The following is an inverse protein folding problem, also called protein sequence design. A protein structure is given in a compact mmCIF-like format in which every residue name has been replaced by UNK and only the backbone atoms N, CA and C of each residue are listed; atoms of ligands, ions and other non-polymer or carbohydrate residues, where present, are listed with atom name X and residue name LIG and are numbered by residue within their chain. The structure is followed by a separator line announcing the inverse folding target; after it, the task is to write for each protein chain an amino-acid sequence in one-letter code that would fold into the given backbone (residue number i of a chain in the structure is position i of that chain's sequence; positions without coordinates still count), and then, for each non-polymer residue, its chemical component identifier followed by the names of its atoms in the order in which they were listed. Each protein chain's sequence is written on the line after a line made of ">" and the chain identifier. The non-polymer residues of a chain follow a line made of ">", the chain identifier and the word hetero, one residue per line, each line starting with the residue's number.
data_IF_350152768523
#
_entry.id   IF_350152768523
#
_cell.length_a   1.000
_cell.length_b   1.000
_cell.length_c   1.000
_cell.angle_alpha   90.00
_cell.angle_beta   90.00
_cell.angle_gamma   90.00
#
_symmetry.space_group_name_H-M   'P 1'
#
loop_
_entity.id
_entity.type
_entity.pdbx_description
1 polymer ?
#
# COMPACT_ATOMS: atom_id res chain seq x y z
N UNK A 1 0.97 4.28 -2.24
CA UNK A 1 -0.75 3.72 -1.60
C UNK A 1 -0.79 1.89 -1.83
N UNK A 2 -1.38 0.93 -1.66
CA UNK A 2 -1.47 0.42 -2.16
C UNK A 2 -3.03 -0.13 -1.48
N UNK A 3 -3.68 -1.03 -2.20
CA UNK A 3 -5.07 -1.16 -2.06
C UNK A 3 -4.99 -2.63 -0.86
N UNK A 4 -6.01 -2.51 0.25
CA UNK A 4 -6.15 -3.29 0.79
C UNK A 4 -7.48 -3.40 0.75
N UNK A 5 -8.48 -4.82 1.86
CA UNK A 5 -9.58 -5.19 1.97
C UNK A 5 -9.97 -5.53 3.06
N UNK A 6 -11.10 -5.14 3.19
CA UNK A 6 -12.10 -5.66 4.79
C UNK A 6 -13.21 -6.98 4.76
N UNK A 7 -12.60 -8.04 3.42
CA UNK A 7 -13.56 -8.72 3.27
C UNK A 7 -13.50 -10.23 4.37
N UNK A 8 -11.96 -9.81 5.09
CA UNK A 8 -11.88 -10.95 6.10
C UNK A 8 -12.48 -11.01 7.43
N UNK A 9 -12.62 -9.32 7.82
CA UNK A 9 -13.74 -8.97 9.14
C UNK A 9 -15.54 -9.03 8.23
N UNK A 10 -15.24 -9.06 7.42
CA UNK A 10 -17.18 -8.90 7.20
C UNK A 10 -17.39 -10.63 6.66
N UNK A 11 -16.48 -11.50 6.72
CA UNK A 11 -17.05 -12.81 6.43
C UNK A 11 -17.79 -13.38 7.60
N UNK A 12 -17.28 -12.88 8.52
CA UNK A 12 -17.72 -14.06 9.91
C UNK A 12 -19.59 -13.47 10.19
N UNK A 13 -20.35 -12.91 9.06
CA UNK A 13 -21.74 -12.61 8.74
C UNK A 13 -21.80 -13.43 7.85
N UNK A 14 -21.04 -13.71 7.15
CA UNK A 14 -21.68 -14.37 5.70
C UNK A 14 -20.94 -15.40 4.96
N UNK A 15 -19.85 -15.75 5.49
CA UNK A 15 -19.63 -17.31 5.32
C UNK A 15 -18.50 -18.28 6.63
N UNK A 16 -18.57 -19.29 6.90
CA UNK A 16 -18.27 -20.16 7.80
C UNK A 16 -16.36 -20.13 7.96
N UNK A 17 -16.01 -20.09 6.82
CA UNK A 17 -14.46 -20.74 6.40
C UNK A 17 -14.22 -19.91 5.56
N UNK A 18 -12.79 -19.50 5.09
CA UNK A 18 -12.24 -19.23 3.71
C UNK A 18 -12.44 -19.83 2.30
N UNK A 19 -12.76 -20.94 2.11
CA UNK A 19 -12.95 -21.95 1.87
C UNK A 19 -14.49 -21.56 0.72
N UNK A 20 -15.38 -21.48 1.63
CA UNK A 20 -16.86 -20.97 1.38
C UNK A 20 -16.53 -19.26 0.81
N UNK A 21 -16.01 -18.49 1.29
CA UNK A 21 -15.32 -17.18 0.84
C UNK A 21 -14.94 -17.55 -0.35
N UNK A 22 -13.79 -18.12 -0.64
CA UNK A 22 -13.49 -18.25 -1.98
C UNK A 22 -14.19 -18.88 -3.11
N UNK A 23 -15.34 -20.13 -2.47
CA UNK A 23 -15.86 -20.45 -3.92
C UNK A 23 -16.83 -19.45 -4.07
N UNK A 24 -17.89 -18.81 -3.45
CA UNK A 24 -18.49 -17.52 -3.71
C UNK A 24 -17.92 -16.20 -4.18
N UNK A 25 -16.63 -16.42 -4.35
CA UNK A 25 -15.99 -14.95 -4.79
C UNK A 25 -15.05 -15.57 -6.36
N UNK A 26 -15.28 -16.98 -6.51
CA UNK A 26 -15.17 -18.08 -8.10
C UNK A 26 -13.75 -17.92 -8.02
N UNK A 27 -12.82 -17.89 -7.13
CA UNK A 27 -11.30 -17.69 -6.94
C UNK A 27 -10.59 -19.00 -6.14
N UNK A 28 -9.54 -19.37 -6.37
CA UNK A 28 -9.04 -20.37 -5.58
C UNK A 28 -8.80 -19.93 -4.38
N UNK A 29 -9.11 -21.26 -3.24
CA UNK A 29 -8.52 -20.81 -1.59
C UNK A 29 -7.09 -20.64 -1.70
N UNK A 30 -6.14 -20.83 -2.59
CA UNK A 30 -4.87 -20.40 -2.30
C UNK A 30 -5.06 -19.17 -2.68
N UNK A 31 -5.65 -18.34 -3.87
CA UNK A 31 -5.31 -17.12 -3.89
C UNK A 31 -5.88 -16.11 -2.16
N UNK A 32 -6.79 -16.35 -1.67
CA UNK A 32 -7.96 -15.97 -0.67
C UNK A 32 -6.79 -15.85 0.29
N UNK A 33 -5.49 -16.96 0.63
CA UNK A 33 -4.56 -17.37 1.87
C UNK A 33 -3.51 -16.20 1.34
N UNK A 34 -3.17 -16.44 -0.07
CA UNK A 34 -1.60 -15.39 -0.15
C UNK A 34 -2.05 -13.99 -0.35
N UNK A 35 -3.51 -13.41 -0.08
CA UNK A 35 -3.90 -12.28 0.04
C UNK A 35 -3.57 -11.72 1.29
N UNK A 36 -4.75 -12.58 2.06
CA UNK A 36 -4.91 -12.40 3.80
C UNK A 36 -3.64 -12.54 4.66
N UNK A 37 -2.54 -13.32 3.94
CA UNK A 37 -1.29 -13.11 4.30
C UNK A 37 0.16 -12.17 3.47
N UNK A 38 -0.67 -11.28 3.15
CA UNK A 38 0.13 -10.33 2.20
C UNK A 38 1.31 -10.68 0.84
N UNK A 39 1.35 -11.84 0.64
CA UNK A 39 2.19 -12.86 -0.14
C UNK A 39 1.93 -12.41 -1.61
N UNK A 40 0.53 -11.93 -1.64
CA UNK A 40 -0.04 -11.53 -2.96
C UNK A 40 -0.84 -9.93 -2.69
N UNK A 41 -0.56 -8.98 -3.80
CA UNK A 41 -1.30 -8.00 -4.23
C UNK A 41 -2.77 -8.53 -4.44
N UNK A 42 -4.21 -7.25 -4.03
CA UNK A 42 -5.52 -7.54 -4.45
C UNK A 42 -5.22 -7.09 -5.74
N UNK A 43 -5.84 -8.04 -6.97
CA UNK A 43 -5.87 -7.42 -8.19
C UNK A 43 -7.13 -7.57 -8.42
N UNK A 44 -7.59 -7.67 -10.10
CA UNK A 44 -8.81 -7.07 -10.55
C UNK A 44 -9.87 -8.38 -10.38
N UNK A 45 -9.49 -10.03 -10.71
CA UNK A 45 -10.18 -10.94 -10.41
C UNK A 45 -10.33 -11.07 -8.92
N UNK A 46 -9.70 -10.39 -8.05
CA UNK A 46 -9.84 -10.49 -6.21
C UNK A 46 -11.02 -9.28 -5.84
N UNK A 47 -10.68 -8.39 -6.92
CA UNK A 47 -12.21 -7.59 -6.81
C UNK A 47 -13.27 -7.89 -7.23
N UNK A 48 -13.43 -8.42 -8.62
CA UNK A 48 -14.52 -8.69 -9.31
C UNK A 48 -15.61 -9.87 -8.15
N UNK A 49 -14.18 -10.48 -7.78
CA UNK A 49 -14.74 -11.84 -7.24
C UNK A 49 -15.46 -11.07 -5.68
N UNK A 50 -14.92 -10.38 -5.09
CA UNK A 50 -15.37 -9.59 -3.75
C UNK A 50 -16.79 -9.24 -3.68
N UNK A 51 -16.69 -8.20 -5.22
CA UNK A 51 -17.99 -7.42 -5.41
C UNK A 51 -19.70 -8.73 -5.55
N UNK A 52 -18.86 -9.74 -6.56
CA UNK A 52 -20.26 -10.90 -6.29
C UNK A 52 -20.47 -11.54 -4.98
N UNK A 53 -19.54 -11.58 -4.47
CA UNK A 53 -19.42 -12.40 -3.03
C UNK A 53 -20.16 -11.53 -2.37
N UNK A 54 -20.15 -9.91 -1.75
CA UNK A 54 -20.80 -9.10 -1.21
C UNK A 54 -21.43 -7.94 -1.82
N UNK A 55 -22.95 -8.50 -2.41
CA UNK A 55 -23.50 -7.42 -3.39
C UNK A 55 -24.19 -6.26 -2.36
N UNK A 56 -24.22 -7.03 -0.82
CA UNK A 56 -25.13 -5.86 -0.22
C UNK A 56 -24.17 -4.39 0.02
N UNK A 57 -23.03 -4.80 -0.04
CA UNK A 57 -21.70 -3.72 0.54
C UNK A 57 -21.46 -3.16 -0.97
N UNK A 58 -20.75 -1.70 -0.60
CA UNK A 58 -20.67 -0.84 -1.51
C UNK A 58 -18.74 -1.23 -2.09
N UNK A 59 -18.24 -0.73 -2.95
CA UNK A 59 -16.63 -1.12 -2.94
C UNK A 59 -15.95 0.04 -1.83
N UNK A 60 -16.44 0.42 -1.32
CA UNK A 60 -15.57 1.55 -0.69
C UNK A 60 -15.49 0.65 1.38
N UNK A 61 -16.75 -0.42 1.07
CA UNK A 61 -17.20 -1.29 2.50
C UNK A 61 -15.85 -2.47 1.97
N UNK A 62 -15.28 -2.86 1.04
CA UNK A 62 -14.92 -3.97 0.64
C UNK A 62 -13.35 -3.57 1.02
N UNK A 63 -12.94 -2.51 -0.13
CA UNK A 63 -11.47 -2.02 -0.16
C UNK A 63 -11.35 -0.77 0.17
N UNK A 64 -10.09 -0.29 0.58
CA UNK A 64 -9.29 0.79 0.78
C UNK A 64 -8.05 1.01 0.84
N UNK A 65 -7.75 2.34 0.47
CA UNK A 65 -6.37 2.60 0.05
C UNK A 65 -5.28 3.00 1.51
N UNK A 66 -4.37 2.24 1.63
CA UNK A 66 -3.16 2.30 2.61
C UNK A 66 -1.93 2.83 2.00
N UNK A 67 -0.92 3.23 2.90
CA UNK A 67 0.48 3.84 2.56
C UNK A 67 1.09 2.71 2.01
N UNK A 68 2.06 2.52 1.37
CA UNK A 68 2.80 1.22 1.40
C UNK A 68 3.83 1.36 2.76
N UNK A 69 3.44 -0.06 3.43
CA UNK A 69 4.79 0.15 4.56
C UNK A 69 6.12 0.13 3.88
N UNK A 70 6.78 0.87 4.40
CA UNK A 70 8.43 1.10 3.86
C UNK A 70 8.82 -0.16 4.18
N UNK A 71 9.66 -0.85 3.04
CA UNK A 71 10.15 -2.02 2.42
C UNK A 71 11.79 -1.37 3.91
N UNK A 72 12.63 -2.56 4.17
CA UNK A 72 13.72 -1.99 4.45
C UNK A 72 14.73 -1.42 3.20
N UNK A 73 14.68 -1.64 2.16
CA UNK A 73 15.12 -1.34 1.48
C UNK A 73 14.61 0.56 0.96
N UNK A 74 13.83 0.77 1.24
CA UNK A 74 12.89 1.85 1.80
C UNK A 74 13.65 3.23 2.38
N UNK A 75 14.10 2.52 3.74
CA UNK A 75 14.77 3.80 4.82
C UNK A 75 16.38 3.77 4.61
N UNK A 76 16.80 2.62 3.89
CA UNK A 76 18.23 2.94 3.18
C UNK A 76 18.03 4.45 2.21
N UNK A 77 16.98 4.27 1.33
CA UNK A 77 17.08 5.23 0.16
C UNK A 77 16.57 6.36 0.72
N UNK A 78 15.51 6.48 1.58
CA UNK A 78 15.11 7.89 2.00
C UNK A 78 16.38 8.57 2.92
N UNK A 79 16.97 8.14 3.65
CA UNK A 79 18.46 8.50 4.30
C UNK A 79 19.74 8.89 3.23
N UNK A 80 18.94 8.32 1.94
CA UNK A 80 20.52 8.86 1.21
C UNK A 80 19.64 10.20 0.68
N UNK A 81 18.56 10.76 0.21
CA UNK A 81 17.99 11.17 -0.20
C UNK A 81 17.92 12.43 1.12
N UNK A 82 17.64 12.34 2.25
CA UNK A 82 17.92 13.33 3.30
C UNK A 82 19.44 14.50 3.06
N UNK A 83 20.10 13.07 2.95
CA UNK A 83 21.48 13.25 3.10
C UNK A 83 22.17 14.42 2.08
N UNK A 84 21.32 14.25 0.71
CA UNK A 84 21.78 14.47 -0.38
C UNK A 84 21.01 15.89 -0.22
N UNK A 85 19.40 16.65 0.05
CA UNK A 85 19.19 17.33 0.43
C UNK A 85 19.98 18.26 1.41
N UNK A 86 20.26 18.04 2.39
CA UNK A 86 21.40 18.12 3.20
C UNK A 86 22.69 18.74 3.12
N UNK A 87 23.19 18.05 2.31
CA UNK A 87 24.47 18.91 1.32
C UNK A 87 24.14 19.68 0.45
N UNK A 88 23.17 19.79 -0.42
CA UNK A 88 23.06 20.95 -1.15
C UNK A 88 22.55 22.13 -0.80
N UNK A 89 21.89 22.18 0.58
CA UNK A 89 21.56 23.30 1.47
C UNK A 89 22.47 23.70 1.87
N UNK A 90 23.36 23.51 2.48
CA UNK A 90 25.14 23.73 2.81
C UNK A 90 25.56 24.45 1.53
N UNK A 91 25.89 23.68 0.35
CA UNK A 91 26.68 24.13 -0.81
C UNK A 91 25.94 25.62 -0.89
N UNK A 92 24.59 25.42 -1.21
CA UNK A 92 23.75 26.95 -1.41
C UNK A 92 23.97 28.20 -0.32
N UNK A 93 23.83 27.39 0.78
CA UNK A 93 24.31 28.47 1.72
C UNK A 93 25.59 29.15 2.21
N UNK A 94 26.81 28.03 1.89
CA UNK A 94 28.02 29.16 0.94
C UNK A 94 28.38 29.57 -0.08
N UNK A 95 27.73 29.09 -1.40
CA UNK A 95 27.44 30.11 -2.07
C UNK A 95 27.11 31.13 -2.31
N UNK A 96 25.62 31.57 -1.30
CA UNK A 96 25.28 32.51 -1.21
C UNK A 96 26.04 33.94 -0.54
N UNK A 97 27.33 32.77 0.78
CA UNK A 97 27.89 34.05 1.42
C UNK A 97 29.15 34.30 0.65
N UNK A 98 29.37 33.79 -0.47
CA UNK A 98 30.44 34.39 -1.03
C UNK A 98 30.10 35.38 -1.95
N UNK A 99 28.99 34.99 -2.40
CA UNK A 99 28.67 36.16 -3.59
C UNK A 99 28.36 37.76 -2.86
N UNK A 100 27.58 37.52 -1.08
CA UNK A 100 27.74 38.83 -0.76
C UNK A 100 29.11 38.90 -0.65
N UNK A 101 29.88 38.50 0.05
CA UNK A 101 31.71 38.71 0.23
C UNK A 101 31.84 39.50 -1.02
N UNK A 102 31.40 39.29 -1.64
CA UNK A 102 32.36 40.03 -3.50
C UNK A 102 31.50 41.05 -4.12
N UNK A 103 30.62 41.77 -2.80
CA UNK A 103 29.80 42.91 -3.41
C UNK A 103 30.24 43.90 -2.43
N UNK A 104 31.17 43.77 -1.56
CA UNK A 104 31.26 44.52 -1.01
C UNK A 104 33.08 45.28 -0.91
#
# INVERSE_FOLDING_TARGET
>A
MIIKTRIFELRDKNYKNLSELARAMGISVSQIYRVREGKRSINQKFIIGAIKAFPKHKFEDLFYLAPEPLTVTDYYRQGSIEEQAAKKKIETEKALEKLTAAME
#
